data_IF_476902076538
#
_entry.id   IF_476902076538
#
_cell.length_a   1.000
_cell.length_b   1.000
_cell.length_c   1.000
_cell.angle_alpha   90.00
_cell.angle_beta   90.00
_cell.angle_gamma   90.00
#
_symmetry.space_group_name_H-M   'P 1'
#
loop_
_entity.id
_entity.type
_entity.pdbx_description
1 polymer ?
#
# COMPACT_ATOMS: atom_id res chain seq x y z
N UNK A 1 -10.08 -5.00 -3.08
CA UNK A 1 -10.43 -5.30 -1.44
C UNK A 1 -10.18 -4.11 -0.74
N UNK A 2 -11.10 -3.81 -0.08
CA UNK A 2 -10.53 -2.40 0.61
C UNK A 2 -10.96 -2.93 2.31
N UNK A 3 -10.26 -2.70 3.06
CA UNK A 3 -10.62 -2.82 4.50
C UNK A 3 -10.20 -2.19 5.36
N UNK A 4 -11.22 -1.84 6.63
CA UNK A 4 -10.94 -0.58 7.45
C UNK A 4 -10.07 -1.32 8.44
N UNK A 5 -8.75 -0.36 8.79
CA UNK A 5 -8.26 -1.16 10.20
C UNK A 5 -7.22 0.31 10.93
N UNK A 6 -8.39 0.29 12.41
CA UNK A 6 -7.58 1.33 13.00
C UNK A 6 -7.52 2.47 12.63
N UNK A 7 -8.42 3.14 11.28
CA UNK A 7 -8.36 4.42 11.12
C UNK A 7 -7.59 4.59 9.85
N UNK A 8 -6.63 2.86 8.89
CA UNK A 8 -6.10 3.08 8.08
C UNK A 8 -7.42 2.03 6.86
N UNK A 9 -7.59 3.06 5.56
CA UNK A 9 -8.14 2.12 4.69
C UNK A 9 -6.95 1.55 3.92
N UNK A 10 -6.74 -0.13 4.11
CA UNK A 10 -6.06 -1.05 3.50
C UNK A 10 -6.64 -1.53 1.83
N UNK A 11 -6.00 -0.76 1.06
CA UNK A 11 -6.70 -1.56 -0.37
C UNK A 11 -5.34 -2.40 -0.92
N UNK A 12 -5.71 -3.73 -1.46
CA UNK A 12 -4.69 -4.54 -2.33
C UNK A 12 -4.53 -4.04 -3.55
N UNK A 13 -3.74 -3.34 -3.93
CA UNK A 13 -2.79 -2.63 -5.23
C UNK A 13 -2.83 -3.73 -6.06
N UNK A 14 -3.81 -4.12 -6.39
CA UNK A 14 -3.61 -5.22 -7.53
C UNK A 14 -3.32 -4.91 -9.43
N UNK A 15 -2.34 -3.65 -9.36
CA UNK A 15 -2.20 -3.03 -10.50
C UNK A 15 -1.69 -4.46 -11.52
N UNK A 16 -2.67 -5.45 -12.33
CA UNK A 16 -2.36 -6.22 -12.55
C UNK A 16 -1.70 -5.60 -13.98
N UNK A 17 0.09 -6.29 -14.11
CA UNK A 17 1.05 -5.85 -15.38
C UNK A 17 0.51 -6.89 -16.66
N UNK A 18 -0.42 -7.82 -16.28
CA UNK A 18 -1.30 -8.79 -17.77
C UNK A 18 -1.99 -7.43 -18.44
N UNK A 19 -2.21 -5.98 -18.01
CA UNK A 19 -2.41 -5.11 -19.12
C UNK A 19 -1.91 -3.52 -19.21
N UNK A 20 -0.82 -3.90 -19.89
CA UNK A 20 0.11 -3.16 -20.51
C UNK A 20 -0.34 -2.51 -21.70
N UNK A 21 -1.34 -2.14 -21.60
CA UNK A 21 -2.30 -1.39 -22.78
C UNK A 21 -1.88 -0.11 -22.50
N UNK A 22 -1.48 0.49 -22.95
CA UNK A 22 -1.41 2.27 -22.98
C UNK A 22 -1.44 2.80 -21.97
N UNK A 23 -0.35 4.37 -21.86
CA UNK A 23 -0.35 5.49 -21.80
C UNK A 23 -0.74 5.64 -20.23
N UNK A 24 0.06 5.96 -19.68
CA UNK A 24 0.27 7.14 -18.64
C UNK A 24 1.42 7.07 -18.01
N UNK A 25 2.61 7.81 -18.97
CA UNK A 25 3.69 8.53 -18.48
C UNK A 25 3.42 9.50 -17.00
N UNK A 26 3.47 8.52 -15.48
CA UNK A 26 3.94 9.22 -14.68
C UNK A 26 4.92 8.79 -13.70
N UNK A 27 6.13 8.52 -13.33
CA UNK A 27 7.07 8.02 -12.63
C UNK A 27 6.25 7.84 -11.22
N UNK A 28 6.54 6.42 -10.89
CA UNK A 28 7.33 5.90 -9.59
C UNK A 28 7.22 4.74 -9.67
N UNK A 29 7.99 4.07 -9.20
CA UNK A 29 8.46 2.35 -9.01
C UNK A 29 7.85 2.17 -7.69
N UNK A 30 6.91 1.55 -8.16
CA UNK A 30 5.62 0.33 -7.50
C UNK A 30 6.95 -0.39 -7.68
N UNK A 31 7.60 -0.69 -6.58
CA UNK A 31 8.12 -1.64 -6.26
C UNK A 31 7.06 -3.23 -6.77
N UNK A 32 7.55 -3.93 -7.34
CA UNK A 32 6.53 -5.00 -8.29
C UNK A 32 6.16 -5.89 -6.59
N UNK A 33 6.75 -5.63 -5.48
CA UNK A 33 6.65 -6.47 -4.21
C UNK A 33 5.42 -5.62 -3.12
N UNK A 34 5.49 -4.70 -3.46
CA UNK A 34 4.41 -3.59 -2.59
C UNK A 34 3.03 -4.00 -3.20
N UNK A 35 2.84 -5.09 -3.17
CA UNK A 35 1.04 -5.00 -3.69
C UNK A 35 -0.09 -4.94 -2.54
N UNK A 36 0.48 -3.95 -1.30
CA UNK A 36 -0.51 -3.20 -0.54
C UNK A 36 -0.75 -1.81 0.21
N UNK A 37 -1.47 -1.28 0.04
CA UNK A 37 -1.41 0.40 0.34
C UNK A 37 -2.18 0.19 1.85
N UNK A 38 -1.86 0.98 2.65
CA UNK A 38 -2.65 1.35 3.88
C UNK A 38 -2.81 3.16 3.37
N UNK A 39 -4.12 3.55 3.82
CA UNK A 39 -4.11 5.11 4.04
C UNK A 39 -5.03 5.19 4.72
N UNK A 40 -3.96 6.43 5.80
CA UNK A 40 -4.42 6.96 6.94
C UNK A 40 -5.39 7.71 6.98
N UNK A 41 -6.56 8.50 7.76
CA UNK A 41 -7.42 9.33 8.11
C UNK A 41 -6.85 10.60 7.64
N UNK A 42 -5.49 11.16 8.09
CA UNK A 42 -4.68 12.25 7.93
C UNK A 42 -4.21 12.12 6.70
N UNK A 43 -4.13 11.20 5.70
CA UNK A 43 -3.18 11.31 4.15
C UNK A 43 -1.90 10.88 4.02
N UNK A 44 -1.67 9.92 5.20
CA UNK A 44 -0.55 9.28 5.61
C UNK A 44 -0.40 7.49 4.72
N UNK A 45 0.46 7.67 3.97
CA UNK A 45 0.57 6.11 2.71
C UNK A 45 1.44 5.17 3.47
N UNK A 46 1.27 3.86 3.81
CA UNK A 46 2.55 3.04 4.03
C UNK A 46 2.03 2.22 2.60
N UNK A 47 3.56 1.65 2.53
CA UNK A 47 3.26 0.52 1.36
C UNK A 47 3.89 -1.05 1.70
N UNK A 48 3.39 -1.97 0.95
CA UNK A 48 3.45 -2.93 2.04
C UNK A 48 3.16 -4.53 0.86
N UNK A 49 4.07 -5.56 0.97
CA UNK A 49 4.26 -6.76 0.27
C UNK A 49 3.30 -7.59 0.84
N UNK A 50 2.36 -7.61 1.64
CA UNK A 50 0.97 -8.01 2.20
C UNK A 50 0.45 -7.50 3.50
N UNK A 51 -0.94 -8.15 3.39
CA UNK A 51 -1.63 -7.35 4.12
C UNK A 51 -1.25 -7.62 5.49
N UNK A 52 -0.18 -8.35 6.15
CA UNK A 52 0.32 -8.92 7.43
C UNK A 52 1.23 -7.71 7.70
N UNK A 53 1.93 -7.64 6.43
CA UNK A 53 3.12 -6.53 6.92
C UNK A 53 2.20 -4.62 7.46
N UNK A 54 1.29 -4.27 6.36
CA UNK A 54 0.73 -3.35 6.43
C UNK A 54 0.30 -3.15 7.91
N UNK A 55 -0.35 -4.05 8.22
CA UNK A 55 -1.11 -4.10 9.80
C UNK A 55 0.44 -3.84 10.46
N UNK A 56 1.49 -5.10 10.30
CA UNK A 56 2.49 -4.80 11.61
C UNK A 56 3.16 -3.64 11.29
N UNK A 57 3.14 -2.55 10.34
CA UNK A 57 3.30 -1.10 10.16
C UNK A 57 2.43 -0.13 11.24
N UNK A 58 0.90 -0.58 10.86
CA UNK A 58 0.10 0.21 12.08
C UNK A 58 0.08 0.10 13.28
N UNK A 59 0.04 -1.63 14.03
CA UNK A 59 0.09 -1.74 15.08
C UNK A 59 1.70 -1.39 15.88
N UNK A 60 2.78 -1.18 15.14
CA UNK A 60 3.84 -1.40 16.03
C UNK A 60 4.83 0.17 14.85
N UNK A 61 4.41 1.38 14.89
CA UNK A 61 5.02 2.28 14.07
C UNK A 61 6.04 2.77 14.94
N UNK A 62 6.40 2.76 16.08
CA UNK A 62 7.55 2.94 16.20
C UNK A 62 9.26 1.49 15.95
N UNK A 63 8.95 0.92 15.29
CA UNK A 63 9.86 -0.16 14.84
C UNK A 63 10.30 0.20 13.31
N UNK A 64 9.16 1.26 12.79
CA UNK A 64 9.40 1.58 11.27
C UNK A 64 9.35 3.15 11.48
N UNK A 65 9.63 3.55 12.25
CA UNK A 65 10.26 5.29 12.55
C UNK A 65 11.38 5.69 12.33
N UNK A 66 11.81 5.77 11.33
CA UNK A 66 13.02 6.45 10.51
C UNK A 66 13.61 7.67 11.03
#
# INVERSE_FOLDING_TARGET
MIENYKGWDITLNWENKDYLGRETTKSKFFNQNEKWIGIHLNGEKIYGSSLKEIRHIIDYPSLHSK
#
